data_IF_237169501921
#
_entry.id   IF_237169501921
#
_cell.length_a   1.000
_cell.length_b   1.000
_cell.length_c   1.000
_cell.angle_alpha   90.00
_cell.angle_beta   90.00
_cell.angle_gamma   90.00
#
_symmetry.space_group_name_H-M   'P 1'
#
loop_
_entity.id
_entity.type
_entity.pdbx_description
1 polymer ?
#
# COMPACT_ATOMS: atom_id res chain seq x y z
N UNK A 1 11.29 -13.71 -3.73
CA UNK A 1 10.61 -13.59 -5.16
C UNK A 1 9.41 -12.64 -5.02
N UNK A 2 10.52 -11.27 -5.82
CA UNK A 2 9.77 -10.02 -5.61
C UNK A 2 9.15 -10.31 -7.20
N UNK A 3 7.72 -10.05 -7.63
CA UNK A 3 7.14 -10.41 -9.10
C UNK A 3 6.78 -8.70 -9.12
N UNK A 4 7.40 -8.43 -10.70
CA UNK A 4 6.94 -7.67 -11.31
C UNK A 4 6.31 -7.33 -12.46
N UNK A 5 5.49 -6.60 -12.49
CA UNK A 5 4.89 -6.12 -13.88
C UNK A 5 3.65 -6.62 -14.42
N UNK A 6 3.08 -7.65 -14.13
CA UNK A 6 1.49 -7.97 -14.73
C UNK A 6 0.59 -8.44 -13.52
N UNK A 7 0.78 -8.33 -12.31
CA UNK A 7 0.18 -9.00 -10.98
C UNK A 7 -1.07 -7.95 -10.74
N UNK A 8 -2.31 -8.89 -10.89
CA UNK A 8 -3.28 -8.09 -9.87
C UNK A 8 -3.24 -7.53 -8.84
N UNK A 9 -3.32 -6.40 -8.16
CA UNK A 9 -2.96 -5.80 -6.96
C UNK A 9 -3.60 -6.39 -5.93
N UNK A 10 -2.92 -6.38 -4.89
CA UNK A 10 -3.00 -7.62 -3.73
C UNK A 10 -4.46 -6.90 -2.73
N UNK A 11 -4.48 -5.96 -2.95
CA UNK A 11 -5.69 -5.41 -2.21
C UNK A 11 -7.30 -6.09 -3.16
N UNK A 12 -7.05 -7.01 -4.25
CA UNK A 12 -8.66 -7.77 -4.75
C UNK A 12 -9.27 -6.89 -5.96
N UNK A 13 -8.59 -5.71 -6.04
CA UNK A 13 -9.50 -4.51 -7.07
C UNK A 13 -9.31 -5.21 -8.28
N UNK A 14 -9.13 -6.11 -8.98
CA UNK A 14 -8.54 -7.05 -10.02
C UNK A 14 -7.85 -6.13 -11.04
N UNK A 15 -7.44 -4.69 -10.79
CA UNK A 15 -6.20 -3.76 -11.37
C UNK A 15 -5.24 -4.22 -11.42
N UNK A 16 -4.34 -3.70 -12.44
CA UNK A 16 -2.71 -4.00 -12.28
C UNK A 16 -2.52 -2.93 -10.77
N UNK A 17 -1.32 -3.72 -10.36
CA UNK A 17 -1.33 -3.01 -9.12
C UNK A 17 -0.46 -1.55 -9.46
N UNK A 18 -0.11 -1.56 -10.63
CA UNK A 18 0.39 0.33 -11.23
C UNK A 18 -0.80 0.97 -11.47
N UNK A 19 -2.42 0.79 -11.90
CA UNK A 19 -3.08 1.40 -12.17
C UNK A 19 -3.55 1.53 -10.50
N UNK A 20 -3.66 0.82 -9.53
CA UNK A 20 -4.55 0.64 -8.18
C UNK A 20 -3.93 1.20 -7.07
N UNK A 21 -3.02 0.55 -6.49
CA UNK A 21 -2.00 0.59 -5.38
C UNK A 21 -1.15 1.31 -5.67
N UNK A 22 -0.46 0.77 -6.87
CA UNK A 22 1.19 1.83 -6.74
C UNK A 22 1.17 3.16 -6.88
N UNK A 23 0.32 4.36 -7.34
CA UNK A 23 0.29 5.32 -7.28
C UNK A 23 0.64 5.73 -5.98
N UNK A 24 -0.01 5.40 -4.77
CA UNK A 24 -0.48 5.58 -3.87
C UNK A 24 0.88 5.66 -2.79
N UNK A 25 1.54 4.29 -3.28
CA UNK A 25 3.31 3.68 -2.97
C UNK A 25 4.05 4.62 -2.76
N UNK A 26 4.07 5.37 -4.71
CA UNK A 26 4.47 6.61 -4.94
C UNK A 26 4.57 7.63 -4.74
N UNK A 27 3.10 8.02 -3.38
CA UNK A 27 3.41 9.09 -3.04
C UNK A 27 2.08 10.33 -3.38
N UNK A 28 1.30 9.41 -4.31
CA UNK A 28 -0.16 9.85 -4.34
C UNK A 28 -0.87 9.97 -3.31
N UNK A 29 -1.38 11.33 -3.16
CA UNK A 29 -2.67 11.31 -1.99
C UNK A 29 -4.05 9.90 -2.20
N UNK A 30 -4.16 9.67 -1.19
CA UNK A 30 -5.41 8.40 -1.06
C UNK A 30 -6.84 9.25 -1.35
N UNK A 31 -7.43 9.16 -2.13
CA UNK A 31 -8.88 9.90 -2.23
C UNK A 31 -9.99 10.07 -1.39
N UNK A 32 -9.82 8.83 -0.91
CA UNK A 32 -10.67 7.91 0.50
C UNK A 32 -10.13 7.36 1.14
N UNK A 33 -10.64 7.27 2.38
CA UNK A 33 -10.20 6.36 3.66
C UNK A 33 -10.19 4.73 3.17
N UNK A 34 -11.18 4.56 2.20
CA UNK A 34 -11.14 3.01 2.22
C UNK A 34 -9.90 2.71 0.87
N UNK A 35 -9.66 3.96 0.13
CA UNK A 35 -8.35 3.35 -1.01
C UNK A 35 -7.23 3.25 -0.13
N UNK A 36 -6.46 4.17 1.26
CA UNK A 36 -6.14 4.21 1.88
C UNK A 36 -5.80 2.80 2.72
N UNK A 37 -6.72 2.19 3.23
CA UNK A 37 -7.23 1.31 4.00
C UNK A 37 -6.68 0.08 2.60
N UNK A 38 -7.11 0.12 1.91
CA UNK A 38 -6.85 -0.67 0.54
C UNK A 38 -4.99 -0.89 0.04
N UNK A 39 -4.75 0.16 0.25
CA UNK A 39 -2.97 0.33 -0.04
C UNK A 39 -2.04 -0.04 0.94
N UNK A 40 -2.58 0.12 1.96
CA UNK A 40 -2.02 -0.43 3.39
C UNK A 40 -2.20 -1.82 3.56
N UNK A 41 -3.11 -2.35 3.64
CA UNK A 41 -2.85 -3.90 3.29
C UNK A 41 -2.06 -3.99 1.95
N UNK A 42 -2.29 -4.03 0.78
CA UNK A 42 -0.63 -4.04 -0.34
C UNK A 42 0.24 -3.97 -0.16
N UNK A 43 0.32 -2.87 0.36
CA UNK A 43 2.00 -2.71 1.12
C UNK A 43 2.32 -3.58 2.14
N UNK A 44 1.70 -4.31 3.09
CA UNK A 44 2.02 -5.32 3.95
C UNK A 44 2.36 -6.59 3.12
N UNK A 45 1.45 -6.85 2.34
CA UNK A 45 1.60 -7.87 1.38
C UNK A 45 3.04 -7.95 0.54
N UNK A 46 2.85 -6.61 0.14
CA UNK A 46 4.14 -6.14 -0.67
C UNK A 46 5.91 -6.01 -0.43
N UNK A 47 5.63 -6.11 1.85
CA UNK A 47 6.79 -5.42 2.55
C UNK A 47 7.24 -4.12 2.25
N UNK A 48 6.29 -3.23 2.39
CA UNK A 48 6.91 -1.83 1.70
C UNK A 48 6.71 -0.55 3.07
N UNK A 49 7.47 -1.53 3.66
CA UNK A 49 6.95 -0.92 5.52
C UNK A 49 7.46 0.58 5.54
N UNK A 50 7.85 1.14 4.65
CA UNK A 50 8.40 2.85 4.63
C UNK A 50 6.91 3.23 4.28
N UNK A 51 6.13 2.65 3.52
CA UNK A 51 4.71 2.91 3.09
C UNK A 51 3.79 3.11 4.68
N UNK A 52 3.59 2.18 4.99
CA UNK A 52 2.63 1.39 6.26
C UNK A 52 3.20 2.85 6.94
N UNK A 53 4.88 3.16 7.61
CA UNK A 53 4.72 4.08 8.45
C UNK A 53 4.48 5.70 8.47
N UNK A 54 4.79 5.43 7.07
CA UNK A 54 4.23 7.10 6.56
C UNK A 54 3.23 7.43 6.58
N UNK A 55 1.87 6.50 6.84
CA UNK A 55 0.32 6.62 6.39
C UNK A 55 -0.02 6.04 7.57
N UNK A 56 0.21 6.04 8.91
CA UNK A 56 0.10 5.73 9.85
C UNK A 56 0.10 7.57 10.60
N UNK A 57 -0.98 7.37 11.37
CA UNK A 57 -1.13 7.96 12.68
C UNK A 57 0.14 8.66 13.39
N UNK A 58 0.87 9.60 13.80
CA UNK A 58 2.20 9.63 14.63
C UNK A 58 1.32 9.09 16.01
N UNK A 59 0.61 9.17 16.81
CA UNK A 59 0.29 9.29 17.77
C UNK A 59 -0.05 7.14 18.24
N UNK A 60 -0.08 6.96 17.31
CA UNK A 60 -0.56 4.88 17.66
C UNK A 60 0.96 4.40 16.36
N UNK A 61 1.40 5.02 15.72
CA UNK A 61 2.47 4.28 15.30
C UNK A 61 3.69 3.29 15.59
N UNK A 62 3.97 2.34 15.67
CA UNK A 62 4.55 1.23 16.29
C UNK A 62 6.02 2.04 15.53
N UNK A 63 6.90 1.66 16.05
CA UNK A 63 8.29 1.43 15.92
C UNK A 63 9.12 0.58 14.82
N UNK A 64 8.36 -0.49 14.19
CA UNK A 64 8.66 -1.78 13.55
C UNK A 64 7.10 -1.81 13.20
N UNK A 65 7.44 -2.95 11.71
CA UNK A 65 6.38 -3.40 11.53
C UNK A 65 7.63 -4.96 11.20
N UNK A 66 6.37 -6.41 11.88
CA UNK A 66 6.68 -7.53 12.23
C UNK A 66 6.85 -8.66 11.06
#
# INVERSE_FOLDING_TARGET
>A
MKQTSKSTCPCGSERPYAECCGPLHDGAAAPDAAALMRSRYSAYVLAIEAYLLSTWHPSTRPTQID
#
